data_IF_291515528515
#
_entry.id   IF_291515528515
#
_cell.length_a   1.000
_cell.length_b   1.000
_cell.length_c   1.000
_cell.angle_alpha   90.00
_cell.angle_beta   90.00
_cell.angle_gamma   90.00
#
_symmetry.space_group_name_H-M   'P 1'
#
loop_
_entity.id
_entity.type
_entity.pdbx_description
1 polymer ?
#
# COMPACT_ATOMS: atom_id res chain seq x y z
N UNK A 1 -11.73 -10.47 -2.78
CA UNK A 1 -11.03 -9.44 -2.04
C UNK A 1 -9.66 -9.40 -2.06
N UNK A 2 -9.14 -8.52 -1.54
CA UNK A 2 -7.78 -8.32 -1.20
C UNK A 2 -7.27 -9.18 0.07
N UNK A 3 -6.30 -9.56 -0.08
CA UNK A 3 -5.65 -10.23 1.58
C UNK A 3 -4.65 -9.24 1.51
N UNK A 4 -4.78 -8.94 3.23
CA UNK A 4 -4.47 -7.63 3.31
C UNK A 4 -3.53 -8.45 4.77
N UNK A 5 -2.38 -7.67 5.48
CA UNK A 5 -1.84 -7.68 6.68
C UNK A 5 -1.65 -6.62 7.51
N UNK A 6 -1.86 -6.57 8.28
CA UNK A 6 -2.21 -5.35 9.30
C UNK A 6 -0.86 -5.25 10.86
N UNK A 7 -0.18 -4.59 10.46
CA UNK A 7 1.11 -4.14 11.86
C UNK A 7 0.89 -3.14 12.36
N UNK A 8 1.04 -3.42 13.63
CA UNK A 8 1.33 -2.23 14.91
C UNK A 8 2.50 -2.39 15.07
N UNK A 9 3.15 -1.19 16.01
CA UNK A 9 4.77 -1.68 16.72
C UNK A 9 5.15 -0.23 17.21
N UNK A 10 6.75 -0.01 16.68
CA UNK A 10 7.54 1.13 17.11
C UNK A 10 8.19 1.41 15.76
N UNK A 11 8.50 2.40 15.70
CA UNK A 11 9.56 2.73 14.66
C UNK A 11 9.18 2.06 12.94
N UNK A 12 8.29 2.93 11.94
CA UNK A 12 8.15 2.21 10.82
C UNK A 12 8.52 3.23 9.75
N UNK A 13 10.09 3.82 9.51
CA UNK A 13 10.99 4.10 8.60
C UNK A 13 10.31 4.70 6.82
N UNK A 14 10.16 3.05 6.85
CA UNK A 14 10.39 2.86 5.35
C UNK A 14 9.63 1.85 4.97
N UNK A 15 8.65 0.69 4.16
CA UNK A 15 8.25 -0.01 3.94
C UNK A 15 8.67 -1.38 4.27
N UNK A 16 10.26 -1.02 4.12
CA UNK A 16 11.14 -2.09 4.18
C UNK A 16 10.87 -2.89 5.95
N UNK A 17 10.42 -2.02 6.48
CA UNK A 17 10.31 -2.37 8.44
C UNK A 17 9.60 -3.26 8.61
N UNK A 18 8.33 -3.20 7.57
CA UNK A 18 7.51 -4.15 7.76
C UNK A 18 7.67 -5.63 7.34
N UNK A 19 9.23 -5.97 6.13
CA UNK A 19 9.16 -7.75 6.38
C UNK A 19 9.39 -8.56 7.18
N UNK A 20 10.66 -7.50 8.38
CA UNK A 20 10.70 -8.49 9.38
C UNK A 20 9.77 -8.84 10.60
N UNK A 21 8.48 -7.76 10.34
CA UNK A 21 7.65 -7.38 11.44
C UNK A 21 6.30 -8.89 11.48
N UNK A 22 5.91 -9.35 12.61
CA UNK A 22 4.95 -9.78 12.45
C UNK A 22 3.30 -9.07 12.08
N UNK A 23 2.59 -9.83 11.31
CA UNK A 23 1.42 -9.15 11.50
C UNK A 23 0.57 -9.61 12.58
N UNK A 24 -0.27 -8.17 13.11
CA UNK A 24 -1.32 -8.26 14.04
C UNK A 24 -2.51 -8.76 13.71
N UNK A 25 -3.05 -8.89 12.48
CA UNK A 25 -4.26 -8.99 11.79
C UNK A 25 -3.91 -9.14 10.48
N UNK A 26 -4.55 -11.01 9.63
CA UNK A 26 -4.59 -10.84 8.57
C UNK A 26 -5.96 -11.40 8.16
N UNK A 27 -6.48 -11.01 6.46
CA UNK A 27 -7.35 -11.65 5.99
C UNK A 27 -7.64 -10.97 4.90
N UNK A 28 -8.95 -11.59 4.79
CA UNK A 28 -9.34 -11.02 2.86
C UNK A 28 -9.97 -9.88 3.30
N UNK A 29 -9.44 -8.43 2.47
CA UNK A 29 -10.30 -7.23 2.61
C UNK A 29 -11.71 -7.18 1.50
N UNK A 30 -12.63 -7.02 0.99
CA UNK A 30 -13.30 -6.48 0.03
C UNK A 30 -13.24 -5.38 -0.30
N UNK A 31 -12.88 -4.38 -1.25
CA UNK A 31 -13.02 -3.16 -1.99
C UNK A 31 -11.27 -2.87 -2.41
N UNK A 32 -11.86 -1.76 -2.42
CA UNK A 32 -10.34 -1.24 -3.34
C UNK A 32 -9.34 -1.03 -1.54
N UNK A 33 -7.96 -1.01 -2.06
CA UNK A 33 -6.94 -0.44 -1.23
C UNK A 33 -7.23 0.90 -0.63
N UNK A 34 -6.95 0.60 1.14
CA UNK A 34 -7.56 1.60 1.90
C UNK A 34 -7.03 2.05 3.12
N UNK A 35 -6.92 2.85 3.82
CA UNK A 35 -6.05 2.68 5.36
C UNK A 35 -7.30 2.77 6.13
N UNK A 36 -8.83 3.17 5.38
CA UNK A 36 -10.19 3.96 6.41
C UNK A 36 -9.96 3.01 7.49
N UNK A 37 -10.82 1.77 7.17
CA UNK A 37 -10.79 0.41 8.41
C UNK A 37 -9.75 0.68 9.65
N UNK A 38 -8.56 1.24 9.13
CA UNK A 38 -7.78 0.65 10.24
C UNK A 38 -7.42 2.70 10.87
N UNK A 39 -7.89 3.80 10.17
CA UNK A 39 -7.72 4.51 11.48
C UNK A 39 -7.93 4.58 12.64
N UNK A 40 -7.11 5.28 13.12
CA UNK A 40 -7.25 4.84 14.82
C UNK A 40 -6.98 6.36 15.39
N UNK A 41 -7.63 6.47 16.78
CA UNK A 41 -6.98 7.72 17.53
C UNK A 41 -6.01 6.97 18.12
N UNK A 42 -5.94 5.67 18.83
CA UNK A 42 -5.09 5.09 19.36
C UNK A 42 -3.58 4.10 19.24
N UNK A 43 -3.85 4.01 17.86
CA UNK A 43 -2.91 3.11 17.28
C UNK A 43 -2.54 4.45 16.02
N UNK A 44 -1.10 5.26 16.96
CA UNK A 44 -0.21 5.79 16.11
C UNK A 44 1.03 5.31 14.79
N UNK A 45 1.44 4.11 14.89
CA UNK A 45 2.22 3.19 14.02
C UNK A 45 1.77 2.15 13.37
N UNK A 46 1.27 2.30 12.37
CA UNK A 46 0.79 1.25 11.75
C UNK A 46 1.08 0.69 10.56
N UNK A 47 1.28 -0.44 10.20
CA UNK A 47 1.62 -1.09 8.93
C UNK A 47 0.55 -1.69 8.17
N UNK A 48 0.07 -1.69 6.78
CA UNK A 48 -0.38 -2.47 6.04
C UNK A 48 0.08 -2.95 4.63
N UNK A 49 -0.06 -3.92 4.22
CA UNK A 49 0.14 -4.81 3.48
C UNK A 49 -1.27 -5.27 2.60
N UNK A 50 -1.22 -4.99 1.03
CA UNK A 50 -2.61 -5.67 0.64
C UNK A 50 -1.80 -6.22 -0.71
N UNK A 51 -2.39 -7.86 -1.04
CA UNK A 51 -2.29 -8.71 -2.25
C UNK A 51 -3.48 -8.61 -2.84
N UNK A 52 -3.09 -8.50 -4.34
CA UNK A 52 -4.26 -9.17 -4.98
C UNK A 52 -3.83 -9.50 -6.35
N UNK A 53 -4.71 -8.74 -7.48
CA UNK A 53 -5.01 -9.11 -9.29
C UNK A 53 -5.61 -7.46 -9.58
N UNK A 54 -5.26 -6.81 -10.17
CA UNK A 54 -5.72 -5.50 -10.92
C UNK A 54 -6.15 -6.27 -12.20
N UNK A 55 -7.58 -6.46 -12.66
CA UNK A 55 -8.00 -6.58 -13.88
C UNK A 55 -7.70 -5.42 -15.04
N UNK A 56 -6.79 -5.77 -16.13
CA UNK A 56 -6.71 -4.69 -16.96
C UNK A 56 -7.26 -4.62 -18.13
N UNK A 57 -8.09 -3.72 -18.72
CA UNK A 57 -9.24 -4.24 -19.95
C UNK A 57 -8.53 -3.94 -20.77
N UNK A 58 -7.10 -3.43 -21.40
CA UNK A 58 -7.05 -2.74 -22.26
C UNK A 58 -5.34 -2.86 -22.26
N UNK A 59 -4.31 -3.41 -23.72
CA UNK A 59 -2.74 -2.94 -23.04
C UNK A 59 -2.95 -1.73 -23.62
N UNK A 60 -1.97 -0.76 -22.67
CA UNK A 60 -1.93 0.56 -22.45
C UNK A 60 -0.85 1.03 -21.70
N UNK A 61 -0.26 1.77 -21.82
CA UNK A 61 0.46 2.39 -20.57
C UNK A 61 -0.62 3.28 -19.38
N UNK A 62 -0.95 2.74 -18.52
CA UNK A 62 -1.43 3.45 -17.66
C UNK A 62 -0.36 4.06 -16.49
N UNK A 63 -1.11 5.20 -15.67
CA UNK A 63 -0.55 6.32 -15.13
C UNK A 63 -1.59 5.71 -13.80
N UNK A 64 -0.35 5.14 -12.47
CA UNK A 64 -1.15 5.05 -11.31
C UNK A 64 -0.64 5.80 -10.04
N UNK A 65 -1.58 5.95 -9.25
CA UNK A 65 -0.86 7.27 -8.33
C UNK A 65 -1.39 5.90 -6.54
N UNK A 66 -0.47 6.51 -5.61
CA UNK A 66 -0.77 6.35 -4.46
C UNK A 66 -1.26 7.99 -3.86
N UNK A 67 -2.23 8.02 -2.89
CA UNK A 67 -1.70 8.81 -1.69
C UNK A 67 -1.46 8.35 -0.81
N UNK A 68 -0.85 8.77 -0.14
CA UNK A 68 -0.03 8.49 1.36
C UNK A 68 0.01 9.51 2.22
N UNK A 69 -0.14 9.27 3.65
CA UNK A 69 0.13 10.08 4.84
C UNK A 69 1.79 9.08 5.12
N UNK A 70 3.16 9.24 5.58
CA UNK A 70 4.66 8.84 5.72
C UNK A 70 3.82 7.93 4.25
N UNK A 71 4.72 7.13 4.31
CA UNK A 71 5.26 5.56 2.97
C UNK A 71 4.44 5.07 2.28
N UNK A 72 4.52 4.39 1.49
CA UNK A 72 4.21 3.61 0.70
C UNK A 72 4.89 2.90 -0.96
N UNK A 73 4.76 1.63 -1.20
CA UNK A 73 5.45 1.64 -2.34
C UNK A 73 4.59 0.22 -3.03
N UNK A 74 3.98 0.20 -4.34
CA UNK A 74 3.17 -0.40 -4.86
C UNK A 74 4.08 -0.78 -6.12
N UNK A 75 3.68 -2.41 -6.13
CA UNK A 75 4.52 -3.27 -6.95
C UNK A 75 3.30 -3.86 -8.10
N UNK A 76 3.67 -4.16 -9.48
CA UNK A 76 2.57 -4.71 -10.38
C UNK A 76 3.48 -5.42 -10.93
N UNK A 77 2.98 -7.07 -11.05
CA UNK A 77 4.10 -7.84 -11.68
C UNK A 77 5.65 -7.81 -11.20
N UNK A 78 5.55 -7.79 -10.12
CA UNK A 78 7.18 -7.73 -9.45
C UNK A 78 7.90 -6.63 -9.87
N UNK A 79 7.45 -5.64 -10.25
CA UNK A 79 8.22 -4.31 -10.45
C UNK A 79 7.31 -3.17 -9.69
N UNK A 80 8.48 -2.39 -9.59
CA UNK A 80 8.05 -1.13 -8.29
C UNK A 80 7.68 -0.16 -9.50
N UNK A 81 6.19 0.20 -9.37
CA UNK A 81 5.55 1.44 -10.43
C UNK A 81 5.11 2.52 -9.46
N UNK A 82 5.00 2.55 -8.17
CA UNK A 82 4.83 3.77 -7.24
C UNK A 82 5.87 3.42 -6.16
N UNK A 83 6.85 4.79 -5.84
CA UNK A 83 8.05 4.48 -4.60
C UNK A 83 7.19 6.18 -3.83
N UNK A 84 6.39 5.78 -3.10
CA UNK A 84 6.09 6.87 -2.20
C UNK A 84 6.55 6.86 -0.64
N UNK A 85 8.06 6.03 -0.43
CA UNK A 85 8.39 5.66 0.87
C UNK A 85 9.11 6.77 1.84
N UNK A 86 9.23 6.92 2.77
CA UNK A 86 9.93 7.43 3.26
C UNK A 86 8.89 8.30 4.26
N UNK A 87 9.47 8.74 5.38
CA UNK A 87 8.25 10.30 6.46
C UNK A 87 8.11 10.90 5.55
N UNK A 88 7.05 11.28 5.40
CA UNK A 88 6.55 12.42 4.62
C UNK A 88 5.09 12.57 5.09
N UNK A 89 4.40 14.64 4.99
CA UNK A 89 3.20 14.61 5.08
C UNK A 89 2.36 14.10 3.88
N UNK A 90 1.08 13.94 3.54
CA UNK A 90 0.33 13.44 3.22
C UNK A 90 0.82 14.00 1.56
N UNK A 91 1.30 12.81 0.77
CA UNK A 91 2.13 13.15 -0.64
C UNK A 91 1.51 12.21 -1.67
N UNK A 92 1.18 12.60 -2.69
CA UNK A 92 0.85 11.55 -3.90
C UNK A 92 1.51 11.38 -5.10
N UNK A 93 2.24 10.09 -5.07
CA UNK A 93 3.16 9.67 -5.80
C UNK A 93 2.37 9.09 -7.10
N UNK A 94 2.80 9.00 -8.13
CA UNK A 94 2.43 8.48 -9.37
C UNK A 94 3.78 7.49 -10.10
N UNK A 95 3.45 6.74 -10.98
CA UNK A 95 4.43 6.12 -12.13
C UNK A 95 3.38 5.83 -12.99
N UNK A 96 4.51 5.31 -13.90
CA UNK A 96 3.78 4.79 -15.52
C UNK A 96 4.49 3.21 -15.55
N UNK A 97 3.13 2.41 -16.02
CA UNK A 97 3.68 1.18 -15.96
C UNK A 97 3.19 0.76 -17.85
N UNK A 98 3.20 0.21 -18.48
CA UNK A 98 2.83 -0.38 -19.51
C UNK A 98 2.29 -1.72 -19.02
N UNK A 99 0.69 -2.09 -19.22
CA UNK A 99 0.20 -3.42 -18.46
C UNK A 99 -0.70 -3.81 -19.86
N UNK A 100 -0.72 -4.94 -19.99
CA UNK A 100 -1.27 -5.92 -20.85
C UNK A 100 -2.31 -6.24 -20.77
N UNK A 101 -3.67 -6.63 -21.46
CA UNK A 101 -4.88 -6.84 -20.94
C UNK A 101 -4.70 -8.37 -20.75
N UNK A 102 -5.37 -8.02 -18.66
CA UNK A 102 -5.77 -9.48 -18.65
C UNK A 102 -5.13 -9.00 -17.06
N UNK A 103 -4.91 -10.31 -15.90
CA UNK A 103 -5.31 -10.17 -14.28
C UNK A 103 -3.85 -10.22 -14.31
N UNK A 104 -2.86 -8.96 -12.92
CA UNK A 104 -1.78 -8.60 -13.33
C UNK A 104 -1.80 -8.59 -11.40
N UNK A 105 -1.00 -9.41 -11.12
CA UNK A 105 -0.39 -9.71 -9.50
C UNK A 105 -0.29 -7.87 -9.21
N UNK A 106 -0.53 -7.72 -8.19
CA UNK A 106 -0.47 -6.35 -7.14
C UNK A 106 0.03 -6.55 -5.66
N UNK A 107 0.97 -6.21 -5.18
CA UNK A 107 1.48 -5.80 -3.79
C UNK A 107 1.73 -4.15 -3.83
N UNK A 108 0.98 -3.91 -2.47
CA UNK A 108 0.87 -2.69 -1.98
C UNK A 108 1.56 -2.48 -0.25
N UNK A 109 2.56 -1.83 0.21
CA UNK A 109 2.83 -1.93 1.17
C UNK A 109 2.82 -0.33 2.11
N UNK A 110 2.69 -0.68 2.82
CA UNK A 110 2.14 1.50 3.21
C UNK A 110 2.53 1.41 5.02
N UNK A 111 2.96 2.40 5.50
CA UNK A 111 3.24 2.62 7.28
C UNK A 111 2.63 3.98 7.13
N UNK A 112 2.38 4.17 9.01
CA UNK A 112 2.14 5.73 9.25
C UNK A 112 2.85 6.00 10.37
N UNK A 113 3.26 6.69 10.70
CA UNK A 113 3.31 7.33 11.65
C UNK A 113 2.79 8.51 12.37
N UNK A 114 2.27 8.83 13.47
CA UNK A 114 1.46 9.69 14.39
C UNK A 114 0.31 9.65 13.87
N UNK A 115 -0.63 9.13 13.12
CA UNK A 115 -1.60 8.64 13.07
C UNK A 115 -2.69 9.42 11.93
N UNK A 116 -1.73 10.44 10.65
CA UNK A 116 -2.49 10.62 9.47
C UNK A 116 -3.05 9.27 8.97
N UNK A 117 -2.73 8.18 8.84
CA UNK A 117 -3.35 6.95 8.92
C UNK A 117 -3.87 7.32 7.08
N UNK A 118 -3.74 8.17 5.95
CA UNK A 118 -4.11 7.85 4.71
C UNK A 118 -2.96 6.77 3.92
N UNK A 119 -3.98 6.23 2.97
CA UNK A 119 -3.57 5.48 1.91
C UNK A 119 -4.61 5.06 1.26
N UNK A 120 -4.40 5.63 -0.38
CA UNK A 120 -5.72 5.23 -1.53
C UNK A 120 -4.83 5.05 -2.64
#
# INVERSE_FOLDING_TARGET
>A
GLKYDYYTGTFFQQVLDLEGTKPVNSGIFEGAVSSEKWKSKTERYIGLKFEGYLYVPETANYTISTLSDDGSKLFIDQELVVNNDGIHWLNEAYGVVKLEKGFHKFNISYFDQIGGTTLS
#
